data_IF_363910493825
#
_entry.id   IF_363910493825
#
_cell.length_a   1.000
_cell.length_b   1.000
_cell.length_c   1.000
_cell.angle_alpha   90.00
_cell.angle_beta   90.00
_cell.angle_gamma   90.00
#
_symmetry.space_group_name_H-M   'P 1'
#
loop_
_entity.id
_entity.type
_entity.pdbx_description
1 polymer ?
#
# COMPACT_ATOMS: atom_id res chain seq x y z
N UNK A 1 -15.49 -12.93 9.91
CA UNK A 1 -16.48 -12.79 8.47
C UNK A 1 -15.15 -12.36 7.45
N UNK A 2 -15.26 -12.84 5.95
CA UNK A 2 -14.44 -12.13 5.43
C UNK A 2 -14.48 -10.91 4.83
N UNK A 3 -13.48 -10.07 4.97
CA UNK A 3 -13.77 -8.32 4.18
C UNK A 3 -13.22 -8.35 3.55
N UNK A 4 -13.19 -9.72 2.83
CA UNK A 4 -12.38 -9.38 0.85
C UNK A 4 -13.59 -8.89 0.28
N UNK A 5 -12.95 -8.16 -0.54
CA UNK A 5 -14.60 -7.75 -2.05
C UNK A 5 -12.77 -7.43 -3.19
N UNK A 6 -13.97 -7.76 -4.31
CA UNK A 6 -12.92 -7.78 -5.70
C UNK A 6 -14.12 -5.98 -6.07
N UNK A 7 -12.88 -5.16 -5.51
CA UNK A 7 -13.20 -3.44 -6.68
C UNK A 7 -13.29 -3.96 -7.62
N UNK A 8 -14.23 -3.32 -8.20
CA UNK A 8 -14.55 -3.01 -9.94
C UNK A 8 -13.28 -2.86 -10.51
N UNK A 9 -13.30 -3.07 -11.61
CA UNK A 9 -12.04 -1.80 -12.53
C UNK A 9 -11.85 -0.68 -12.17
N UNK A 10 -13.22 0.33 -12.12
CA UNK A 10 -13.12 1.86 -12.47
C UNK A 10 -12.68 1.47 -11.07
N UNK A 11 -12.98 1.45 -10.10
CA UNK A 11 -13.00 1.88 -9.07
C UNK A 11 -11.07 1.47 -8.22
N UNK A 12 -10.84 0.37 -8.98
CA UNK A 12 -9.20 0.62 -9.12
C UNK A 12 -8.22 1.28 -9.46
N UNK A 13 -8.91 1.58 -10.97
CA UNK A 13 -8.19 2.84 -11.74
C UNK A 13 -8.55 4.04 -11.56
N UNK A 14 -9.24 4.35 -10.76
CA UNK A 14 -9.91 5.57 -9.73
C UNK A 14 -8.90 5.78 -8.53
N UNK A 15 -8.55 4.61 -7.66
CA UNK A 15 -7.55 4.57 -6.66
C UNK A 15 -6.46 4.92 -6.98
N UNK A 16 -6.16 4.23 -8.19
CA UNK A 16 -4.30 3.88 -8.26
C UNK A 16 -4.25 5.40 -9.13
N UNK A 17 -4.88 6.39 -9.45
CA UNK A 17 -4.99 7.34 -10.18
C UNK A 17 -4.78 8.70 -9.31
N UNK A 18 -5.60 8.56 -8.33
CA UNK A 18 -5.64 9.09 -6.81
C UNK A 18 -4.50 9.72 -6.35
N UNK A 19 -4.02 7.98 -5.92
CA UNK A 19 -2.92 7.84 -5.39
C UNK A 19 -1.37 8.27 -6.49
N UNK A 20 -1.23 8.37 -7.55
CA UNK A 20 -0.23 8.55 -8.08
C UNK A 20 -0.42 10.17 -8.48
N UNK A 21 -1.63 10.80 -8.54
CA UNK A 21 -1.40 12.38 -8.43
C UNK A 21 -1.08 12.51 -7.06
N UNK A 22 -1.56 12.15 -5.93
CA UNK A 22 -0.80 12.71 -4.44
C UNK A 22 0.87 12.45 -4.65
N UNK A 23 0.76 11.45 -5.17
CA UNK A 23 2.76 11.43 -5.09
C UNK A 23 2.72 12.40 -6.14
N UNK A 24 2.39 12.66 -7.25
CA UNK A 24 3.33 13.51 -8.64
C UNK A 24 2.36 15.23 -7.92
N UNK A 25 2.17 15.09 -6.59
CA UNK A 25 1.85 16.57 -6.32
C UNK A 25 2.92 17.42 -5.45
N UNK A 26 3.06 18.93 -6.08
CA UNK A 26 3.68 19.55 -4.92
C UNK A 26 2.89 20.28 -4.02
N UNK A 27 3.30 19.68 -2.88
CA UNK A 27 4.70 19.62 -2.48
C UNK A 27 4.51 17.98 -1.48
N UNK A 28 4.22 17.36 -2.30
CA UNK A 28 5.15 15.49 -1.44
C UNK A 28 6.05 15.68 -1.19
N UNK A 29 6.06 15.22 -0.11
CA UNK A 29 7.96 15.13 0.10
C UNK A 29 8.27 13.44 0.87
N UNK A 30 8.44 12.63 0.18
CA UNK A 30 8.72 11.29 0.60
C UNK A 30 8.94 10.60 1.91
N UNK A 31 9.70 12.25 2.54
CA UNK A 31 10.60 11.44 3.56
C UNK A 31 9.44 11.62 4.86
N UNK A 32 8.52 12.49 4.85
CA UNK A 32 7.36 13.10 5.43
C UNK A 32 5.79 12.60 5.37
N UNK A 33 5.62 12.26 3.90
CA UNK A 33 4.59 11.68 3.95
C UNK A 33 4.31 10.46 3.41
N UNK A 34 5.49 9.77 3.34
CA UNK A 34 5.62 8.14 3.04
C UNK A 34 6.09 7.46 4.18
N UNK A 35 5.19 6.35 4.73
CA UNK A 35 5.13 5.97 5.81
C UNK A 35 5.12 4.55 5.42
N UNK A 36 6.16 3.78 5.71
CA UNK A 36 6.86 2.17 5.57
C UNK A 36 6.51 1.28 6.83
N UNK A 37 5.54 0.28 6.73
CA UNK A 37 5.47 0.00 7.99
C UNK A 37 6.91 -1.59 7.70
N UNK A 38 7.47 -1.53 8.78
CA UNK A 38 8.88 -2.71 8.66
C UNK A 38 8.33 -3.60 8.80
N UNK A 39 7.54 -4.11 9.17
CA UNK A 39 6.97 -5.29 9.66
C UNK A 39 4.76 -5.25 9.85
N UNK A 40 4.41 -6.47 9.80
CA UNK A 40 3.44 -6.72 10.40
C UNK A 40 3.47 -6.67 12.63
N UNK A 41 2.00 -6.22 13.35
CA UNK A 41 1.74 -6.13 14.53
C UNK A 41 2.33 -7.39 15.13
N UNK A 42 2.12 -8.23 14.40
CA UNK A 42 2.19 -9.69 15.23
C UNK A 42 3.41 -10.72 14.69
N UNK A 43 4.31 -9.49 13.62
CA UNK A 43 5.50 -10.87 13.30
C UNK A 43 6.54 -10.57 14.42
N UNK A 44 7.32 -11.62 14.71
CA UNK A 44 8.50 -11.40 15.17
C UNK A 44 9.74 -10.36 14.71
N UNK A 45 10.06 -10.18 15.55
CA UNK A 45 11.57 -9.12 15.43
C UNK A 45 12.46 -9.82 15.03
N UNK A 46 12.87 -11.34 14.34
CA UNK A 46 13.29 -11.73 13.84
C UNK A 46 13.09 -12.61 12.80
N UNK A 47 11.84 -12.34 12.19
CA UNK A 47 11.08 -13.18 11.24
C UNK A 47 11.81 -12.48 10.00
N UNK A 48 12.61 -13.41 9.23
CA UNK A 48 13.69 -12.84 7.68
C UNK A 48 12.45 -12.54 6.79
N UNK A 49 11.22 -12.41 6.87
CA UNK A 49 10.07 -12.17 5.80
C UNK A 49 9.44 -10.59 6.05
N UNK A 50 10.02 -10.21 6.52
CA UNK A 50 9.70 -8.63 7.06
C UNK A 50 9.20 -7.57 6.40
N UNK A 51 8.85 -6.84 5.86
CA UNK A 51 9.32 -5.67 4.97
C UNK A 51 10.53 -4.81 4.76
N UNK A 52 10.70 -4.64 6.09
CA UNK A 52 11.93 -3.95 5.96
C UNK A 52 13.52 -4.94 5.61
N UNK A 53 13.36 -6.40 5.71
CA UNK A 53 14.14 -7.32 4.81
C UNK A 53 13.76 -7.54 3.53
N UNK A 54 13.01 -7.93 3.45
CA UNK A 54 12.70 -7.57 1.78
C UNK A 54 13.01 -6.26 1.01
N UNK A 55 12.93 -5.37 1.18
CA UNK A 55 13.67 -3.59 0.59
C UNK A 55 15.00 -3.99 0.99
N UNK A 56 15.67 -4.43 2.01
CA UNK A 56 17.08 -4.49 2.16
C UNK A 56 17.33 -5.26 0.79
N UNK A 57 16.85 -6.47 0.99
CA UNK A 57 17.46 -8.16 -0.57
C UNK A 57 17.30 -7.44 -1.22
N UNK A 58 16.06 -6.11 -1.90
CA UNK A 58 15.76 -5.63 -3.35
C UNK A 58 16.40 -4.95 -3.30
N UNK A 59 17.81 -4.15 -2.30
CA UNK A 59 18.31 -2.78 -2.30
C UNK A 59 17.47 -1.50 -2.70
N UNK A 60 16.16 -1.58 -1.63
CA UNK A 60 15.21 -0.42 -1.94
C UNK A 60 15.37 0.44 -0.96
N UNK A 61 15.01 1.42 -1.18
CA UNK A 61 15.08 2.89 -0.62
C UNK A 61 13.30 3.38 -0.54
N UNK A 62 13.53 4.59 0.01
CA UNK A 62 11.88 5.37 0.04
C UNK A 62 11.51 5.09 -1.44
N UNK A 63 12.52 6.18 -2.45
CA UNK A 63 12.06 6.68 -3.52
C UNK A 63 12.18 5.41 -4.56
N UNK A 64 12.64 4.48 -4.30
CA UNK A 64 11.95 2.92 -4.88
C UNK A 64 10.81 3.02 -4.83
N UNK A 65 10.26 2.59 -3.73
CA UNK A 65 8.63 1.95 -3.52
C UNK A 65 7.92 3.28 -4.26
N UNK A 66 8.20 4.69 -3.85
CA UNK A 66 7.55 5.51 -4.55
C UNK A 66 7.31 5.51 -6.41
N UNK A 67 8.42 5.09 -7.01
CA UNK A 67 8.88 4.86 -8.28
C UNK A 67 8.08 4.02 -8.75
N UNK A 68 7.78 2.35 -7.88
CA UNK A 68 6.97 1.40 -8.41
C UNK A 68 5.80 2.01 -8.07
N UNK A 69 5.00 2.43 -7.46
CA UNK A 69 3.76 3.17 -7.03
C UNK A 69 3.04 3.96 -8.60
N UNK A 70 4.11 4.69 -9.04
CA UNK A 70 4.09 5.36 -10.09
C UNK A 70 3.98 4.40 -11.43
N UNK A 71 4.42 3.51 -11.54
CA UNK A 71 4.80 1.74 -12.12
C UNK A 71 3.31 1.08 -12.44
N UNK A 72 2.37 1.15 -10.98
CA UNK A 72 1.74 -0.30 -10.91
C UNK A 72 0.10 0.25 -11.68
N UNK A 73 0.54 -0.63 -12.29
CA UNK A 73 -1.41 -0.97 -13.01
C UNK A 73 -2.45 -1.30 -12.73
N UNK A 74 -3.35 -1.33 -13.15
CA UNK A 74 -4.50 -2.18 -12.71
C UNK A 74 -4.36 -3.64 -13.24
N UNK A 75 -4.17 -4.25 -14.38
CA UNK A 75 -3.26 -5.52 -14.36
C UNK A 75 -2.78 -6.53 -12.78
N UNK A 76 -1.96 -5.58 -12.51
CA UNK A 76 -1.71 -6.09 -11.00
C UNK A 76 -2.58 -6.34 -9.96
N UNK A 77 -3.33 -5.47 -10.16
CA UNK A 77 -4.51 -6.00 -9.14
C UNK A 77 -4.81 -7.08 -8.55
N UNK A 78 -4.99 -7.49 -7.24
CA UNK A 78 -5.66 -9.37 -6.91
C UNK A 78 -6.62 -8.92 -6.04
N UNK A 79 -7.20 -8.36 -5.24
CA UNK A 79 -8.06 -7.92 -4.07
C UNK A 79 -8.14 -6.61 -3.10
N UNK A 80 -9.32 -6.45 -2.63
CA UNK A 80 -9.57 -5.26 -1.80
C UNK A 80 -9.91 -5.86 -0.41
N UNK A 81 -9.10 -5.45 0.93
CA UNK A 81 -9.84 -5.61 2.12
C UNK A 81 -10.52 -4.52 2.98
N UNK A 82 -11.44 -4.73 3.37
CA UNK A 82 -11.88 -3.99 3.95
C UNK A 82 -11.88 -3.60 5.36
N UNK A 83 -10.38 -2.87 6.23
CA UNK A 83 -10.68 -3.15 7.41
C UNK A 83 -11.95 -2.34 7.90
N UNK A 84 -12.84 -2.57 9.20
CA UNK A 84 -13.95 -1.87 10.02
C UNK A 84 -13.67 -2.40 11.39
N UNK A 85 -12.32 -2.54 11.37
CA UNK A 85 -12.31 -2.86 12.71
C UNK A 85 -12.79 -2.18 14.27
N UNK A 86 -12.65 -0.66 13.60
CA UNK A 86 -12.77 0.42 14.38
C UNK A 86 -14.12 0.93 14.30
N UNK A 87 -15.40 0.65 14.55
CA UNK A 87 -17.01 0.99 14.18
C UNK A 87 -17.18 2.64 14.54
N UNK A 88 -16.63 3.04 15.03
CA UNK A 88 -16.54 4.82 15.14
C UNK A 88 -15.86 5.39 14.02
N UNK A 89 -14.83 4.53 13.48
CA UNK A 89 -14.10 5.33 11.88
C UNK A 89 -14.76 4.86 10.91
N UNK A 90 -14.56 5.43 9.74
CA UNK A 90 -14.71 4.84 7.88
C UNK A 90 -14.19 3.73 7.84
N UNK A 91 -14.33 2.58 7.33
CA UNK A 91 -13.51 1.68 6.69
C UNK A 91 -12.61 2.12 6.35
N UNK A 92 -11.48 1.61 6.28
CA UNK A 92 -10.35 1.68 5.62
C UNK A 92 -10.03 0.62 4.50
N UNK A 93 -10.25 0.94 3.06
CA UNK A 93 -10.22 0.28 2.30
C UNK A 93 -7.98 0.19 1.74
N UNK A 94 -7.78 -1.51 2.07
CA UNK A 94 -6.31 -2.34 1.67
C UNK A 94 -6.34 -2.75 -0.50
N UNK A 95 -5.52 -2.09 -0.73
CA UNK A 95 -5.84 -2.69 -1.65
C UNK A 95 -4.86 -3.55 -2.47
N UNK A 96 -4.75 -4.91 -2.61
CA UNK A 96 -3.75 -5.78 -2.96
C UNK A 96 -3.34 -5.99 -4.63
N UNK A 97 -2.48 -5.66 -4.45
CA UNK A 97 -1.55 -5.50 -6.18
C UNK A 97 -0.07 -6.37 -6.41
#
# INVERSE_FOLDING_TARGET
MSNKMISSEIEVEAFLKEMKEIIDSVPFNVATDLEILPKKRMQSPIDPYTTVNTLLELNFDKNDVVNEFLLLDKSEYIETFIDNKHSSLPPFLHLVV
#
